data_IF_798035835027
#
_entry.id   IF_798035835027
#
_cell.length_a   1.000
_cell.length_b   1.000
_cell.length_c   1.000
_cell.angle_alpha   90.00
_cell.angle_beta   90.00
_cell.angle_gamma   90.00
#
_symmetry.space_group_name_H-M   'P 1'
#
loop_
_entity.id
_entity.type
_entity.pdbx_description
1 polymer ?
#
# COMPACT_ATOMS: atom_id res chain seq x y z
N UNK A 1 17.65 12.36 -36.07
CA UNK A 1 17.20 11.57 -34.64
C UNK A 1 17.11 12.48 -33.23
N UNK A 2 16.06 12.11 -33.45
CA UNK A 2 15.29 12.66 -31.98
C UNK A 2 15.63 11.53 -30.97
N UNK A 3 16.63 12.01 -30.06
CA UNK A 3 16.34 10.49 -28.89
C UNK A 3 15.46 11.40 -28.10
N UNK A 4 14.04 10.42 -27.97
CA UNK A 4 12.89 10.68 -26.93
C UNK A 4 13.96 9.86 -25.69
N UNK A 5 14.41 10.71 -24.49
CA UNK A 5 14.57 10.77 -23.45
C UNK A 5 13.11 10.27 -22.78
N UNK A 6 12.96 9.16 -23.19
CA UNK A 6 11.57 8.69 -22.08
C UNK A 6 12.08 9.48 -20.57
N UNK A 7 12.34 9.83 -19.57
CA UNK A 7 12.18 10.28 -18.42
C UNK A 7 11.15 9.16 -18.03
N UNK A 8 11.62 8.24 -17.64
CA UNK A 8 10.32 7.20 -16.66
C UNK A 8 9.87 7.86 -15.67
N UNK A 9 8.78 8.81 -15.24
CA UNK A 9 8.48 9.18 -14.30
C UNK A 9 8.57 8.02 -13.24
N UNK A 10 9.34 8.05 -12.44
CA UNK A 10 9.75 7.61 -11.10
C UNK A 10 8.43 7.16 -10.12
N UNK A 11 7.59 6.72 -10.36
CA UNK A 11 6.03 6.73 -9.82
C UNK A 11 6.77 6.43 -7.78
N UNK A 12 6.05 7.12 -7.07
CA UNK A 12 6.46 7.38 -5.82
C UNK A 12 5.99 5.94 -5.10
N UNK A 13 6.93 5.72 -4.27
CA UNK A 13 7.17 4.51 -3.85
C UNK A 13 6.27 4.72 -2.27
N UNK A 14 5.71 5.79 -1.52
CA UNK A 14 5.12 6.02 -0.51
C UNK A 14 3.90 6.97 -1.08
N UNK A 15 2.42 6.18 -0.85
CA UNK A 15 1.49 7.41 -1.16
C UNK A 15 0.09 7.73 0.04
N UNK A 16 0.35 8.63 0.06
CA UNK A 16 -1.28 9.19 0.78
C UNK A 16 -2.04 9.25 0.08
N UNK A 17 -3.44 8.07 0.30
CA UNK A 17 -4.54 7.82 -0.68
C UNK A 17 -5.30 8.73 0.50
N UNK A 18 -6.40 9.86 0.24
CA UNK A 18 -7.58 10.42 0.05
C UNK A 18 -8.97 10.23 -0.52
N UNK A 19 -10.09 9.70 -0.55
CA UNK A 19 -11.12 9.98 -0.84
C UNK A 19 -12.42 10.76 -0.04
N UNK A 20 -12.62 11.58 -0.46
CA UNK A 20 -13.79 12.69 0.14
C UNK A 20 -15.14 11.82 -0.13
N UNK A 21 -15.19 11.33 -1.30
CA UNK A 21 -16.60 10.62 -1.31
C UNK A 21 -17.04 9.28 -1.29
N UNK A 22 -17.73 8.61 -0.96
CA UNK A 22 -18.21 7.67 -1.67
C UNK A 22 -18.18 6.70 -2.63
N UNK A 23 -17.67 6.42 -3.67
CA UNK A 23 -17.61 5.85 -5.03
C UNK A 23 -17.89 4.76 -5.32
N UNK A 24 -18.33 3.59 -4.94
CA UNK A 24 -18.61 2.56 -5.20
C UNK A 24 -17.25 1.38 -4.64
N UNK A 25 -17.54 0.28 -5.67
CA UNK A 25 -16.88 -0.53 -6.09
C UNK A 25 -16.07 -0.45 -7.27
N UNK A 26 -14.74 -0.49 -6.63
CA UNK A 26 -13.43 0.29 -7.90
C UNK A 26 -12.95 -0.66 -7.97
N UNK A 27 -12.75 -0.90 -9.92
CA UNK A 27 -11.20 -2.03 -9.99
C UNK A 27 -10.01 -1.48 -9.69
N UNK A 28 -9.22 -2.07 -9.26
CA UNK A 28 -7.70 -1.76 -9.66
C UNK A 28 -6.84 -2.51 -9.80
N UNK A 29 -5.64 -2.37 -11.12
CA UNK A 29 -5.20 -2.72 -11.65
C UNK A 29 -3.86 -2.71 -11.32
N UNK A 30 -3.01 -3.26 -9.94
CA UNK A 30 -1.85 -2.81 -9.90
C UNK A 30 -0.28 -3.83 -10.66
N UNK A 31 0.52 -3.02 -10.78
CA UNK A 31 2.24 -3.42 -11.32
C UNK A 31 2.88 -3.48 -10.42
N UNK A 32 2.90 -3.50 -9.09
CA UNK A 32 3.17 -3.35 -8.20
C UNK A 32 2.81 -3.73 -6.88
N UNK A 33 3.67 -4.45 -5.97
CA UNK A 33 3.29 -4.78 -4.95
C UNK A 33 2.66 -3.68 -3.67
N UNK A 34 1.41 -3.87 -3.07
CA UNK A 34 1.04 -2.84 -2.04
C UNK A 34 1.00 -3.44 -0.76
N UNK A 35 1.41 -2.42 0.41
CA UNK A 35 1.14 -2.44 1.34
C UNK A 35 0.87 -1.14 2.44
N UNK A 36 -0.70 -1.73 2.92
CA UNK A 36 -1.56 -0.28 2.73
C UNK A 36 -1.86 -0.40 4.71
N UNK A 37 -2.34 0.86 5.30
CA UNK A 37 -2.42 0.99 6.81
C UNK A 37 -3.63 1.92 6.17
N UNK A 38 -4.80 1.54 7.06
CA UNK A 38 -6.34 2.70 7.34
C UNK A 38 -6.05 3.65 8.58
N UNK A 39 -5.82 4.57 7.71
CA UNK A 39 -6.05 5.83 8.75
C UNK A 39 -7.39 6.31 9.00
N UNK A 40 -8.64 6.46 8.24
CA UNK A 40 -9.45 6.66 8.87
C UNK A 40 -10.46 6.11 7.94
N UNK A 41 -11.58 5.78 8.03
CA UNK A 41 -13.13 5.23 7.37
C UNK A 41 -12.93 3.64 7.36
N UNK A 42 -13.62 3.42 6.13
CA UNK A 42 -13.79 1.25 6.19
C UNK A 42 -13.19 1.55 5.01
N UNK A 43 -12.62 0.12 4.72
CA UNK A 43 -12.32 -0.30 3.80
C UNK A 43 -12.82 -1.97 2.86
N UNK A 44 -13.21 -2.32 1.80
CA UNK A 44 -14.17 -3.43 1.37
C UNK A 44 -12.78 -3.60 0.69
N UNK A 45 -12.44 -5.64 0.66
CA UNK A 45 -11.66 -6.15 -0.36
C UNK A 45 -12.91 -6.82 -0.82
N UNK A 46 -13.28 -7.57 -2.22
CA UNK A 46 -13.93 -8.32 -2.72
C UNK A 46 -13.05 -9.24 -3.04
N UNK A 47 -13.33 -11.03 -2.95
CA UNK A 47 -13.12 -11.90 -3.41
C UNK A 47 -14.16 -12.49 -3.55
N UNK A 48 -14.65 -12.55 -5.05
CA UNK A 48 -16.28 -13.38 -5.54
C UNK A 48 -17.05 -12.65 -4.97
N UNK A 49 -17.86 -13.96 -4.05
CA UNK A 49 -18.65 -13.40 -3.61
C UNK A 49 -18.90 -12.71 -1.41
N UNK A 50 -17.28 -12.84 -1.37
CA UNK A 50 -16.82 -12.60 0.00
C UNK A 50 -16.63 -11.24 0.02
N UNK A 51 -16.47 -10.71 0.92
CA UNK A 51 -15.92 -9.13 1.22
C UNK A 51 -15.33 -9.45 2.43
N UNK A 52 -14.01 -8.82 2.36
CA UNK A 52 -13.20 -8.51 4.01
C UNK A 52 -13.46 -7.11 4.30
N UNK A 53 -13.82 -6.59 6.12
CA UNK A 53 -13.99 -5.35 6.26
C UNK A 53 -12.60 -4.98 7.08
N UNK A 54 -12.39 -3.99 6.56
CA UNK A 54 -11.01 -3.64 7.26
C UNK A 54 -11.61 -1.71 7.89
N UNK A 55 -11.06 -1.70 8.94
CA UNK A 55 -11.23 -0.42 9.73
C UNK A 55 -9.78 0.36 10.26
N UNK A 56 -10.07 1.25 10.79
CA UNK A 56 -8.76 2.02 11.40
C UNK A 56 -7.90 1.10 11.62
N UNK A 57 -6.66 1.14 11.66
CA UNK A 57 -5.41 0.73 11.99
C UNK A 57 -5.32 -1.07 11.57
N UNK A 58 -5.88 -1.17 10.98
CA UNK A 58 -5.68 -2.31 9.77
C UNK A 58 -4.46 -2.21 8.69
N UNK A 59 -3.84 -3.28 8.83
CA UNK A 59 -2.65 -3.63 7.35
C UNK A 59 -3.30 -4.17 6.63
N UNK A 60 -3.40 -3.94 5.51
CA UNK A 60 -3.46 -4.79 4.14
C UNK A 60 -2.60 -4.85 3.24
N UNK A 61 -1.92 -6.24 2.30
CA UNK A 61 -1.62 -6.32 1.14
C UNK A 61 -2.13 -6.95 0.05
N UNK A 62 -1.91 -6.01 -0.79
CA UNK A 62 -2.16 -6.73 -2.27
C UNK A 62 -0.79 -6.82 -3.47
N UNK A 63 -1.27 -8.31 -3.84
CA UNK A 63 -0.55 -8.17 -5.13
C UNK A 63 -0.53 -7.56 -5.98
N UNK A 64 0.06 -8.36 -7.29
CA UNK A 64 0.20 -7.61 -8.48
C UNK A 64 -1.04 -8.65 -9.07
N UNK A 65 -1.94 -7.51 -9.86
CA UNK A 65 -3.06 -8.22 -10.83
C UNK A 65 -4.00 -6.91 -10.07
N UNK A 66 -5.31 -7.34 -10.60
CA UNK A 66 -6.70 -6.77 -10.32
C UNK A 66 -7.42 -7.33 -9.21
N UNK A 67 -7.65 -6.00 -8.27
CA UNK A 67 -8.16 -6.10 -6.97
C UNK A 67 -10.18 -5.47 -7.08
N UNK A 68 -10.85 -5.70 -6.71
CA UNK A 68 -12.08 -4.82 -6.57
C UNK A 68 -12.01 -4.31 -5.18
N UNK A 69 -12.30 -2.99 -5.21
CA UNK A 69 -12.14 -2.16 -3.52
C UNK A 69 -13.14 -1.74 -3.62
N UNK A 70 -13.50 -0.42 -2.13
CA UNK A 70 -14.30 0.14 -1.92
C UNK A 70 -14.23 0.51 -0.62
N UNK A 71 -13.96 1.73 -0.41
CA UNK A 71 -13.01 2.75 -0.63
C UNK A 71 -14.27 3.78 1.03
N UNK A 72 -14.65 3.67 2.05
CA UNK A 72 -15.72 4.67 2.44
C UNK A 72 -15.71 5.58 3.82
N UNK A 73 -15.81 6.72 3.30
CA UNK A 73 -15.61 7.62 4.59
C UNK A 73 -16.84 7.50 5.26
N UNK A 74 -16.21 7.85 6.45
CA UNK A 74 -16.71 8.18 7.98
C UNK A 74 -16.95 9.30 8.91
N UNK A 75 -18.16 9.66 9.33
CA UNK A 75 -18.60 10.61 10.24
C UNK A 75 -18.19 12.07 9.32
N UNK A 76 -18.28 12.26 8.11
CA UNK A 76 -18.21 13.56 7.71
C UNK A 76 -17.06 13.81 7.28
N UNK A 77 -15.71 12.40 7.32
CA UNK A 77 -14.33 12.90 7.21
C UNK A 77 -14.02 12.21 6.22
N UNK A 78 -13.15 12.22 5.34
CA UNK A 78 -12.86 11.56 4.07
C UNK A 78 -11.75 10.13 4.65
N UNK A 79 -12.22 9.16 3.70
CA UNK A 79 -11.22 8.15 3.54
C UNK A 79 -9.84 8.48 3.94
N UNK A 80 -8.86 7.62 4.49
CA UNK A 80 -7.44 7.77 4.80
C UNK A 80 -6.61 6.64 4.42
N UNK A 81 -5.77 6.40 3.78
CA UNK A 81 -4.56 5.32 3.69
C UNK A 81 -3.45 5.93 3.45
N UNK A 82 -2.56 4.99 3.82
CA UNK A 82 -0.84 5.02 3.69
C UNK A 82 -0.95 3.87 2.89
N UNK A 83 0.22 3.84 1.70
CA UNK A 83 0.35 2.86 0.82
C UNK A 83 1.93 2.94 0.70
N UNK A 84 2.61 1.89 0.69
CA UNK A 84 3.88 1.76 0.18
C UNK A 84 3.70 0.58 -0.88
N UNK A 85 4.43 1.37 -2.20
CA UNK A 85 4.06 0.08 -3.24
C UNK A 85 5.69 -0.11 -3.71
N UNK A 86 6.24 -1.33 -4.07
CA UNK A 86 6.99 -2.13 -4.37
C UNK A 86 7.46 -3.08 -5.42
N UNK A 87 8.26 -3.02 -5.77
CA UNK A 87 8.34 -4.59 -7.54
C UNK A 87 8.75 -5.35 -6.95
N UNK A 88 8.71 -6.48 -7.83
CA UNK A 88 9.18 -7.55 -7.38
C UNK A 88 10.96 -7.40 -7.48
N UNK A 89 11.26 -6.87 -8.29
CA UNK A 89 13.33 -6.92 -7.76
C UNK A 89 13.35 -6.19 -6.68
N UNK A 90 12.26 -4.64 -5.67
CA UNK A 90 12.68 -4.40 -5.20
C UNK A 90 12.25 -5.69 -3.41
N UNK A 91 11.48 -6.68 -3.79
CA UNK A 91 11.13 -7.23 -2.88
C UNK A 91 12.60 -8.16 -2.99
N UNK A 92 13.57 -8.75 -3.97
CA UNK A 92 14.09 -9.37 -4.03
C UNK A 92 15.59 -8.92 -3.18
N UNK A 93 15.73 -7.65 -3.63
CA UNK A 93 17.42 -6.92 -3.35
C UNK A 93 17.24 -6.87 -1.61
N UNK A 94 15.69 -6.88 -1.32
CA UNK A 94 15.17 -6.65 0.40
C UNK A 94 15.46 -8.24 0.53
N UNK A 95 14.75 -9.12 0.42
CA UNK A 95 14.80 -10.51 0.56
C UNK A 95 16.88 -10.83 0.38
N UNK A 96 17.36 -10.68 -0.44
CA UNK A 96 18.81 -10.75 -0.56
C UNK A 96 19.40 -9.87 0.48
N UNK A 97 19.46 -9.01 0.52
CA UNK A 97 20.25 -7.95 2.23
C UNK A 97 19.62 -8.69 3.50
N UNK A 98 18.40 -9.12 3.79
CA UNK A 98 18.40 -9.82 4.87
C UNK A 98 19.02 -11.23 4.99
N UNK A 99 19.55 -11.84 3.90
CA UNK A 99 19.82 -13.10 3.90
C UNK A 99 21.56 -12.58 4.48
N UNK A 100 22.15 -11.72 3.24
CA UNK A 100 23.52 -11.35 3.85
C UNK A 100 24.04 -10.75 5.08
N UNK A 101 23.25 -9.79 5.04
CA UNK A 101 22.91 -9.17 6.33
C UNK A 101 22.86 -10.10 8.39
N UNK A 102 21.66 -10.44 8.07
CA UNK A 102 20.96 -11.29 8.94
C UNK A 102 21.18 -13.28 9.23
N UNK A 103 21.17 -13.43 8.14
CA UNK A 103 21.15 -15.01 7.66
C UNK A 103 19.86 -15.31 7.73
N UNK A 104 19.04 -14.85 7.51
CA UNK A 104 17.87 -15.23 7.33
C UNK A 104 17.91 -15.87 5.78
N UNK A 105 17.60 -17.17 5.67
CA UNK A 105 17.51 -17.76 4.54
C UNK A 105 15.39 -18.00 4.23
N UNK A 106 14.80 -17.05 3.70
CA UNK A 106 13.55 -17.05 2.94
C UNK A 106 13.38 -17.78 1.70
N UNK A 107 13.39 -19.37 2.07
CA UNK A 107 12.91 -20.29 1.30
C UNK A 107 11.18 -20.28 0.85
N UNK A 108 11.29 -20.71 -0.81
CA UNK A 108 10.29 -20.99 -1.44
C UNK A 108 10.12 -22.16 -1.26
N UNK A 109 9.91 -22.68 -0.31
CA UNK A 109 9.49 -24.38 -0.31
C UNK A 109 8.35 -24.54 0.49
N UNK A 110 7.38 -23.40 1.33
CA UNK A 110 6.22 -23.31 1.59
C UNK A 110 5.08 -23.53 0.73
N UNK A 111 5.02 -24.85 0.31
CA UNK A 111 3.53 -25.84 0.11
C UNK A 111 2.16 -25.30 0.44
N UNK A 112 1.40 -24.00 0.98
CA UNK A 112 0.39 -24.27 1.10
C UNK A 112 0.09 -23.66 -0.15
N UNK A 113 -0.86 -24.16 -0.66
CA UNK A 113 -2.27 -23.81 -1.66
C UNK A 113 -3.09 -22.88 -1.36
N UNK A 114 -3.39 -22.48 -0.09
CA UNK A 114 -4.24 -21.85 0.37
C UNK A 114 -3.38 -20.16 0.24
N UNK A 115 -2.12 -20.39 0.50
CA UNK A 115 -1.40 -18.94 0.61
C UNK A 115 -0.79 -18.82 -1.26
N UNK A 116 -0.81 -19.79 -2.10
CA UNK A 116 -0.76 -19.47 -3.94
C UNK A 116 -1.85 -18.63 -4.33
N UNK A 117 -2.94 -18.78 -3.91
CA UNK A 117 -4.38 -18.34 -4.34
C UNK A 117 -4.87 -17.23 -3.44
N UNK A 118 -3.53 -16.46 -2.61
CA UNK A 118 -4.27 -15.38 -1.93
C UNK A 118 -3.54 -14.47 -2.45
N UNK A 119 -4.43 -13.52 -3.12
CA UNK A 119 -3.90 -12.27 -4.20
C UNK A 119 -4.10 -11.23 -3.10
N UNK A 120 -4.49 -11.11 -1.66
CA UNK A 120 -4.40 -9.92 -0.13
C UNK A 120 -4.43 -10.95 0.50
N UNK A 121 -3.79 -9.79 2.05
CA UNK A 121 -3.85 -10.40 3.06
C UNK A 121 -4.39 -9.08 3.85
N UNK A 122 -4.57 -9.51 4.89
CA UNK A 122 -5.25 -8.23 5.79
C UNK A 122 -4.84 -8.63 7.31
N UNK A 123 -4.76 -7.92 8.01
CA UNK A 123 -4.30 -8.08 9.17
C UNK A 123 -4.72 -7.29 10.27
N UNK A 124 -5.14 -6.98 11.19
CA UNK A 124 -4.54 -5.74 12.64
C UNK A 124 -3.34 -5.76 12.99
N UNK A 125 -3.11 -4.12 12.76
CA UNK A 125 -1.42 -3.95 12.91
C UNK A 125 -1.05 -3.90 14.40
N UNK A 126 0.07 -4.70 14.37
CA UNK A 126 0.83 -4.87 15.86
C UNK A 126 1.42 -3.67 15.87
N UNK A 127 1.85 -3.24 17.29
CA UNK A 127 2.13 -1.48 17.66
C UNK A 127 3.12 -1.14 17.25
N UNK A 128 4.82 -1.71 16.72
CA UNK A 128 5.64 -1.10 15.89
C UNK A 128 5.41 -1.28 14.43
N UNK A 129 4.11 -2.05 13.81
CA UNK A 129 4.06 -1.53 12.66
C UNK A 129 3.11 -0.61 12.69
N UNK A 130 1.93 0.15 13.46
CA UNK A 130 0.93 0.83 13.35
C UNK A 130 2.23 1.79 13.71
N UNK A 131 3.26 2.28 14.70
CA UNK A 131 3.88 3.38 14.60
C UNK A 131 4.63 3.52 13.38
N UNK A 132 5.32 2.55 12.72
CA UNK A 132 5.93 2.71 11.87
C UNK A 132 4.81 3.54 10.62
N UNK A 133 3.65 3.37 10.52
CA UNK A 133 2.79 3.95 9.36
C UNK A 133 2.76 5.40 10.14
N UNK A 134 1.84 5.54 11.49
CA UNK A 134 1.94 6.46 11.74
C UNK A 134 2.73 7.79 11.43
N UNK A 135 4.37 7.40 11.89
CA UNK A 135 5.46 8.11 11.82
C UNK A 135 5.55 8.17 10.32
N UNK A 136 5.53 7.83 9.32
CA UNK A 136 5.33 7.87 8.34
C UNK A 136 4.60 8.42 8.06
N UNK A 137 3.01 8.81 7.72
CA UNK A 137 1.80 9.87 7.90
C UNK A 137 2.57 10.89 8.49
N UNK A 138 2.90 11.01 9.39
CA UNK A 138 3.44 12.65 9.99
C UNK A 138 4.42 13.07 8.67
N UNK A 139 5.61 12.48 8.41
CA UNK A 139 6.72 12.28 7.51
C UNK A 139 5.85 13.08 6.47
N UNK A 140 5.26 12.34 5.96
CA UNK A 140 4.43 12.91 4.51
C UNK A 140 3.76 14.26 4.74
N UNK A 141 3.06 14.64 5.51
CA UNK A 141 2.90 15.82 5.87
C UNK A 141 3.77 16.64 6.05
N UNK A 142 4.84 16.69 6.95
CA UNK A 142 5.91 17.35 6.83
C UNK A 142 6.61 18.28 5.28
N UNK A 143 5.98 17.25 4.74
CA UNK A 143 6.85 17.23 3.19
C UNK A 143 5.78 18.01 2.51
N UNK A 144 4.66 17.69 1.99
CA UNK A 144 3.42 18.64 1.97
C UNK A 144 3.47 19.98 2.35
N UNK A 145 3.57 20.43 3.29
CA UNK A 145 3.88 21.51 4.31
C UNK A 145 4.94 22.60 3.25
N UNK A 146 6.44 21.56 3.51
CA UNK A 146 7.44 22.16 2.89
C UNK A 146 7.02 22.92 1.56
N UNK A 147 6.22 21.94 0.76
CA UNK A 147 6.41 22.32 -0.78
C UNK A 147 5.14 23.30 -0.97
N UNK A 148 4.23 23.30 -0.53
CA UNK A 148 2.92 24.72 -0.10
C UNK A 148 3.74 26.16 0.09
N UNK A 149 4.31 26.18 0.98
CA UNK A 149 5.05 27.07 1.68
C UNK A 149 6.40 27.87 0.39
N UNK A 150 7.08 26.46 -0.41
CA UNK A 150 8.03 26.82 -1.43
C UNK A 150 7.06 27.60 -2.51
N UNK A 151 5.67 26.89 -2.68
CA UNK A 151 4.68 27.83 -4.24
C UNK A 151 4.20 29.18 -3.74
N UNK A 152 4.43 29.54 -2.31
CA UNK A 152 4.08 31.18 -1.75
C UNK A 152 5.02 32.23 -2.35
N UNK A 153 5.85 31.89 -2.85
CA UNK A 153 6.80 33.02 -3.23
C UNK A 153 6.92 33.51 -4.75
#
# INVERSE_FOLDING_TARGET
>A
MKNSMNSSVQQPMIVKYVESLHNGIQSQALSRYAIGYILRGTKYIYDGDKRQTLSRGDVFYLGIGHHYIENVPEGGQPYEEVLFYYTPGDLQRILMHLNITYGLNISNEHSCENCRNRSHVTMPAWNSLRNFFINTNNYLRCLLYTSDAADDK
#
